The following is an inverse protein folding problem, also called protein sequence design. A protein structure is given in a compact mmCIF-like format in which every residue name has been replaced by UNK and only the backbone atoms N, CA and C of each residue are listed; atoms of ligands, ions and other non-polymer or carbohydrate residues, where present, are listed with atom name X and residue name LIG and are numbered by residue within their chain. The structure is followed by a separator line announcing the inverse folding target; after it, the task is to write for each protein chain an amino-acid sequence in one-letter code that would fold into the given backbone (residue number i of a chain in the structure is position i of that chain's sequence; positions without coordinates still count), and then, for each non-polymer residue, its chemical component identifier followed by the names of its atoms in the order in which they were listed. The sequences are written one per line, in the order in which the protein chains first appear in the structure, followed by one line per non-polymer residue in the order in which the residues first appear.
data_IF_628708007983
#
_entry.id   IF_628708007983
#
_cell.length_a   1.000
_cell.length_b   1.000
_cell.length_c   1.000
_cell.angle_alpha   90.00
_cell.angle_beta   90.00
_cell.angle_gamma   90.00
#
_symmetry.space_group_name_H-M   'P 1'
#
loop_
_entity.id
_entity.type
_entity.pdbx_description
1 polymer ?
#
# COMPACT_ATOMS: atom_id res chain seq x y z
N UNK A 1 -35.06 75.04 -9.24
CA UNK A 1 -34.08 74.28 -9.53
C UNK A 1 -33.95 72.74 -9.51
N UNK A 2 -34.10 72.02 -10.74
CA UNK A 2 -34.53 70.63 -10.64
C UNK A 2 -32.96 70.48 -11.27
N UNK A 3 -32.01 70.86 -11.33
CA UNK A 3 -30.48 69.92 -11.45
C UNK A 3 -30.16 68.78 -10.39
N UNK A 4 -30.50 68.89 -9.08
CA UNK A 4 -29.77 67.97 -8.49
C UNK A 4 -30.72 66.08 -8.28
N UNK A 5 -31.96 66.51 -9.04
CA UNK A 5 -32.28 65.03 -9.00
C UNK A 5 -32.10 64.53 -10.33
N UNK A 6 -31.75 65.10 -11.01
CA UNK A 6 -31.19 64.08 -12.18
C UNK A 6 -29.48 63.54 -12.00
N UNK A 7 -28.83 64.20 -11.75
CA UNK A 7 -27.15 63.53 -11.34
C UNK A 7 -27.58 62.62 -10.07
N UNK A 8 -28.60 62.78 -8.98
CA UNK A 8 -28.82 61.56 -7.98
C UNK A 8 -28.95 60.16 -8.79
N UNK A 9 -30.14 60.34 -10.10
CA UNK A 9 -30.70 59.76 -10.21
C UNK A 9 -29.69 58.25 -11.55
N UNK A 10 -28.37 59.41 -12.24
CA UNK A 10 -27.59 58.90 -13.03
C UNK A 10 -26.45 57.91 -11.72
N UNK A 11 -26.65 58.83 -11.05
CA UNK A 11 -25.03 58.18 -9.92
C UNK A 11 -25.89 56.80 -9.17
N UNK A 12 -27.38 56.41 -9.09
CA UNK A 12 -27.86 55.32 -8.68
C UNK A 12 -27.75 54.28 -9.82
N UNK A 13 -28.04 54.75 -10.97
CA UNK A 13 -28.34 53.65 -12.22
C UNK A 13 -27.15 53.07 -12.28
N UNK A 14 -25.16 54.01 -12.43
CA UNK A 14 -24.21 53.55 -12.01
C UNK A 14 -23.53 53.32 -11.12
N UNK A 15 -24.35 52.87 -10.27
CA UNK A 15 -23.64 52.28 -8.83
C UNK A 15 -24.61 50.38 -9.10
N UNK A 16 -25.81 50.87 -9.39
CA UNK A 16 -26.71 49.53 -9.61
C UNK A 16 -26.02 48.63 -10.44
N UNK A 17 -25.40 49.27 -11.93
CA UNK A 17 -24.78 48.57 -12.84
C UNK A 17 -23.66 47.77 -12.09
N UNK A 18 -22.67 48.45 -11.43
CA UNK A 18 -21.77 48.03 -10.55
C UNK A 18 -22.12 46.79 -9.99
N UNK A 19 -22.74 47.06 -9.12
CA UNK A 19 -23.53 45.76 -8.39
C UNK A 19 -23.30 44.73 -8.83
N UNK A 20 -23.83 44.53 -9.91
CA UNK A 20 -24.90 43.30 -11.14
C UNK A 20 -23.58 42.90 -11.48
N UNK A 21 -22.78 44.26 -12.17
CA UNK A 21 -21.40 43.61 -12.76
C UNK A 21 -20.43 42.70 -12.13
N UNK A 22 -20.29 43.09 -10.69
CA UNK A 22 -19.66 42.02 -9.43
C UNK A 22 -20.45 40.94 -9.23
N UNK A 23 -21.71 41.03 -8.51
CA UNK A 23 -22.33 39.43 -8.10
C UNK A 23 -22.88 38.69 -9.10
N UNK A 24 -23.12 39.18 -10.37
CA UNK A 24 -23.40 38.31 -11.33
C UNK A 24 -21.99 36.86 -11.64
N UNK A 25 -21.03 37.78 -11.90
CA UNK A 25 -19.61 36.73 -12.16
C UNK A 25 -19.53 36.03 -10.91
N UNK A 26 -19.52 36.56 -9.44
CA UNK A 26 -19.37 35.84 -8.53
C UNK A 26 -20.25 34.70 -8.39
N UNK A 27 -21.60 34.93 -8.53
CA UNK A 27 -22.38 33.79 -8.44
C UNK A 27 -22.57 32.67 -9.33
N UNK A 28 -21.46 32.97 -10.54
CA UNK A 28 -21.43 32.21 -11.77
C UNK A 28 -20.30 31.08 -11.45
N UNK A 29 -19.15 31.96 -10.92
CA UNK A 29 -18.26 31.07 -10.07
C UNK A 29 -18.25 30.36 -8.70
N UNK A 30 -18.98 30.68 -7.89
CA UNK A 30 -19.61 29.98 -6.60
C UNK A 30 -20.41 28.60 -7.35
N UNK A 31 -21.17 28.76 -8.16
CA UNK A 31 -21.88 27.72 -8.77
C UNK A 31 -20.81 27.14 -9.79
N UNK A 32 -19.88 27.54 -10.41
CA UNK A 32 -19.13 26.62 -11.33
C UNK A 32 -18.19 25.63 -10.02
N UNK A 33 -17.91 26.68 -8.99
CA UNK A 33 -16.79 25.83 -8.01
C UNK A 33 -17.80 24.62 -7.15
N UNK A 34 -18.88 24.92 -7.07
CA UNK A 34 -20.05 24.01 -6.52
C UNK A 34 -19.88 22.67 -6.97
N UNK A 35 -20.13 22.95 -8.13
CA UNK A 35 -20.48 21.83 -9.95
C UNK A 35 -19.02 20.61 -9.54
N UNK A 36 -18.06 21.58 -9.66
CA UNK A 36 -16.95 21.13 -10.34
C UNK A 36 -15.51 20.25 -9.32
N UNK A 37 -15.56 20.97 -8.05
CA UNK A 37 -14.46 21.05 -6.92
C UNK A 37 -14.80 19.48 -6.63
N UNK A 38 -15.35 18.44 -6.47
CA UNK A 38 -15.41 17.50 -5.80
C UNK A 38 -15.30 16.32 -6.30
N UNK A 39 -15.36 16.37 -7.58
CA UNK A 39 -15.09 15.35 -8.98
C UNK A 39 -13.45 15.64 -8.93
N UNK A 40 -12.80 16.23 -8.95
CA UNK A 40 -11.19 16.78 -9.28
C UNK A 40 -10.78 16.26 -7.97
N UNK A 41 -11.31 16.96 -6.77
CA UNK A 41 -10.19 16.40 -5.71
C UNK A 41 -10.55 14.71 -5.31
N UNK A 42 -11.65 14.04 -5.69
CA UNK A 42 -12.23 13.02 -5.83
C UNK A 42 -10.79 11.60 -6.80
N UNK A 43 -10.80 12.64 -8.07
CA UNK A 43 -9.75 12.31 -8.66
C UNK A 43 -8.80 12.13 -8.49
N UNK A 44 -8.18 13.22 -7.66
CA UNK A 44 -6.68 13.80 -7.31
C UNK A 44 -6.20 12.54 -5.63
N UNK A 45 -7.45 12.88 -5.04
CA UNK A 45 -7.21 11.72 -4.04
C UNK A 45 -7.19 10.35 -4.46
N UNK A 46 -7.79 10.02 -5.71
CA UNK A 46 -7.55 8.31 -6.11
C UNK A 46 -6.48 8.38 -6.53
N UNK A 47 -6.00 9.01 -7.61
CA UNK A 47 -4.75 8.72 -7.56
C UNK A 47 -3.23 8.80 -6.70
N UNK A 48 -3.58 10.12 -6.00
CA UNK A 48 -2.64 9.65 -4.53
C UNK A 48 -2.46 8.60 -3.84
N UNK A 49 -3.63 8.10 -3.71
CA UNK A 49 -3.45 7.13 -2.80
C UNK A 49 -2.89 5.38 -3.80
N UNK A 50 -3.11 5.79 -5.23
CA UNK A 50 -2.62 4.68 -5.67
C UNK A 50 -1.44 5.00 -6.29
N UNK A 51 -1.25 6.06 -5.71
CA UNK A 51 0.46 5.98 -6.18
C UNK A 51 1.50 5.59 -5.01
N UNK A 52 0.61 6.14 -3.54
CA UNK A 52 0.93 5.78 -2.44
C UNK A 52 1.25 3.94 -2.58
N UNK A 53 -0.10 3.56 -2.80
CA UNK A 53 0.37 1.99 -2.78
C UNK A 53 0.97 1.51 -3.78
N UNK A 54 1.53 1.87 -5.08
CA UNK A 54 2.13 1.42 -5.71
C UNK A 54 3.50 1.58 -5.31
N UNK A 55 3.91 2.80 -4.83
CA UNK A 55 5.39 2.62 -4.42
C UNK A 55 5.66 1.70 -3.19
N UNK A 56 4.87 1.48 -2.04
CA UNK A 56 4.55 0.78 -1.24
C UNK A 56 4.63 -0.98 -1.55
N UNK A 57 3.70 -1.52 -3.00
CA UNK A 57 4.50 -2.56 -3.47
C UNK A 57 5.39 -2.77 -4.00
N UNK A 58 6.44 -1.95 -4.62
CA UNK A 58 7.31 -1.74 -5.39
C UNK A 58 8.66 -1.80 -4.31
N UNK A 59 8.15 -0.97 -3.01
CA UNK A 59 9.40 -0.95 -1.99
C UNK A 59 9.00 -2.44 -1.38
N UNK A 60 8.03 -3.11 -1.20
CA UNK A 60 7.63 -4.53 -0.79
C UNK A 60 8.58 -5.62 -1.60
N UNK A 61 8.56 -5.75 -2.98
CA UNK A 61 9.42 -6.31 -3.83
C UNK A 61 10.33 -6.03 -3.91
N UNK A 62 11.06 -4.86 -3.73
CA UNK A 62 12.63 -4.52 -3.98
C UNK A 62 13.23 -5.16 -2.69
N UNK A 63 12.50 -5.22 -1.11
CA UNK A 63 12.86 -5.43 -0.14
C UNK A 63 13.27 -7.46 -0.53
N UNK A 64 12.25 -8.11 -0.43
CA UNK A 64 11.99 -9.23 -1.11
C UNK A 64 13.60 -9.65 -2.27
N UNK A 65 13.84 -8.81 -2.95
CA UNK A 65 14.62 -9.39 -4.13
C UNK A 65 15.68 -8.79 -3.63
N UNK A 66 16.39 -7.79 -2.53
CA UNK A 66 17.27 -7.47 -2.04
C UNK A 66 18.01 -8.90 -1.21
N UNK A 67 16.64 -8.97 -0.23
CA UNK A 67 16.91 -10.48 0.69
C UNK A 67 17.48 -11.83 -0.45
N UNK A 68 16.86 -11.95 -1.34
CA UNK A 68 17.26 -12.70 -2.22
C UNK A 68 18.53 -12.74 -3.40
N UNK A 69 18.97 -11.61 -3.23
CA UNK A 69 20.48 -11.20 -3.61
C UNK A 69 21.74 -11.44 -2.50
N UNK A 70 21.04 -11.26 -1.13
CA UNK A 70 22.18 -11.39 -0.15
C UNK A 70 22.11 -13.06 0.11
N UNK A 71 21.44 -13.58 0.03
CA UNK A 71 21.15 -15.31 0.15
C UNK A 71 22.15 -16.03 -1.20
N UNK A 72 21.60 -15.19 -2.22
CA UNK A 72 22.16 -15.81 -3.47
C UNK A 72 24.24 -15.28 -3.18
N UNK A 73 24.31 -14.38 -2.94
CA UNK A 73 25.67 -14.33 -2.47
C UNK A 73 26.39 -15.36 -1.42
N UNK A 74 25.63 -15.53 -0.73
CA UNK A 74 26.10 -16.62 0.46
C UNK A 74 26.09 -18.19 -0.32
N UNK A 75 25.00 -18.59 -1.11
CA UNK A 75 25.09 -19.70 -2.14
C UNK A 75 25.92 -19.76 -3.39
N UNK A 76 26.30 -18.44 -3.94
CA UNK A 76 27.62 -18.40 -5.21
C UNK A 76 29.08 -18.57 -4.16
N UNK A 77 29.23 -18.55 -2.99
CA UNK A 77 30.76 -18.38 -2.42
C UNK A 77 31.08 -19.51 -2.58
N UNK A 78 32.74 -19.40 -3.50
CA UNK A 78 33.62 -20.90 -3.51
C UNK A 78 33.76 -21.60 -2.29
N UNK A 79 34.13 -21.24 -0.75
CA UNK A 79 34.29 -21.64 -0.15
C UNK A 79 32.62 -22.92 0.56
N UNK A 80 31.99 -22.49 -0.22
CA UNK A 80 30.70 -23.30 0.21
C UNK A 80 30.45 -24.41 -0.57
N UNK A 81 30.59 -24.42 -1.96
CA UNK A 81 30.62 -24.79 -2.71
C UNK A 81 31.56 -26.22 -2.76
N UNK A 82 32.93 -25.49 -1.96
CA UNK A 82 33.72 -26.94 -1.86
C UNK A 82 33.33 -27.84 -0.60
N UNK A 83 33.07 -27.16 0.51
CA UNK A 83 32.32 -27.92 1.28
C UNK A 83 31.14 -28.64 1.26
N UNK A 84 30.25 -28.41 0.20
CA UNK A 84 29.18 -28.84 0.04
C UNK A 84 29.74 -30.22 -1.19
N UNK A 85 30.35 -29.67 -1.89
CA UNK A 85 31.34 -31.04 -2.74
C UNK A 85 31.90 -31.91 -1.95
N UNK A 86 32.35 -31.51 -1.18
CA UNK A 86 33.54 -32.68 -0.04
C UNK A 86 32.20 -33.59 0.85
N UNK A 87 30.79 -32.81 1.42
CA UNK A 87 29.86 -33.47 2.03
C UNK A 87 29.33 -35.01 1.17
N UNK A 88 28.86 -34.25 -0.04
CA UNK A 88 28.69 -34.58 -0.99
C UNK A 88 29.49 -36.00 -1.20
N UNK A 89 30.85 -36.05 -1.59
CA UNK A 89 31.51 -37.17 -1.46
C UNK A 89 31.61 -38.37 -0.51
N UNK A 90 31.08 -38.19 0.89
CA UNK A 90 30.66 -39.18 1.05
C UNK A 90 29.84 -40.25 0.96
N UNK A 91 28.56 -39.68 0.24
CA UNK A 91 28.15 -40.28 -0.28
C UNK A 91 28.41 -41.38 -1.30
N UNK A 92 29.34 -41.03 -2.24
CA UNK A 92 29.35 -41.52 -3.84
C UNK A 92 29.19 -43.19 -4.11
N UNK A 93 30.21 -43.69 -3.06
CA UNK A 93 29.95 -45.32 -2.71
C UNK A 93 28.42 -46.13 -2.08
N UNK A 94 28.06 -45.40 -1.56
CA UNK A 94 26.87 -45.54 -0.74
C UNK A 94 25.64 -45.90 -1.52
N UNK A 95 24.64 -46.82 -1.58
CA UNK A 95 23.36 -46.72 -2.25
C UNK A 95 22.37 -45.72 -1.93
N UNK A 96 21.45 -45.19 -2.40
CA UNK A 96 20.49 -43.81 -2.32
C UNK A 96 19.69 -44.68 -1.21
N UNK A 97 19.54 -45.93 -1.00
CA UNK A 97 18.59 -46.46 0.32
C UNK A 97 19.31 -46.20 1.59
N UNK A 98 20.64 -46.83 0.97
CA UNK A 98 21.15 -46.80 2.33
C UNK A 98 21.97 -45.13 2.91
N UNK A 99 22.29 -44.07 2.02
CA UNK A 99 22.03 -43.03 2.20
C UNK A 99 21.10 -42.55 3.22
N UNK A 100 19.49 -42.67 2.17
CA UNK A 100 18.31 -42.36 3.30
C UNK A 100 18.06 -43.10 4.60
N UNK A 101 18.26 -44.47 4.85
CA UNK A 101 18.38 -45.19 6.25
C UNK A 101 18.94 -44.03 7.00
N UNK A 102 20.70 -44.25 6.36
CA UNK A 102 21.82 -43.53 7.65
C UNK A 102 20.98 -41.51 8.07
N UNK A 103 20.50 -41.31 7.06
CA UNK A 103 20.35 -39.76 7.29
C UNK A 103 18.79 -39.81 8.29
N UNK A 104 17.87 -40.47 8.02
CA UNK A 104 16.73 -40.85 9.17
C UNK A 104 17.45 -41.42 10.66
N UNK A 105 18.47 -42.37 10.73
CA UNK A 105 18.71 -42.20 11.77
C UNK A 105 19.43 -41.91 12.05
N UNK A 106 19.99 -40.51 12.00
CA UNK A 106 20.74 -39.25 12.47
C UNK A 106 19.41 -38.46 12.85
N UNK A 107 18.63 -38.53 12.20
CA UNK A 107 17.59 -37.30 12.56
C UNK A 107 17.16 -37.69 13.57
N UNK A 108 16.69 -39.06 13.69
CA UNK A 108 15.90 -39.51 14.76
C UNK A 108 16.75 -39.05 16.35
N UNK A 109 18.50 -39.16 15.85
CA UNK A 109 19.46 -39.27 17.28
C UNK A 109 19.17 -37.20 17.36
N UNK A 110 18.89 -36.87 16.32
CA UNK A 110 19.56 -35.31 16.48
C UNK A 110 19.41 -34.36 17.30
N UNK A 111 17.92 -34.83 18.09
CA UNK A 111 17.30 -34.34 19.06
C UNK A 111 17.48 -34.72 20.97
N UNK A 112 18.22 -35.64 20.84
CA UNK A 112 18.73 -35.94 21.89
C UNK A 112 20.50 -35.99 22.10
N UNK A 113 20.60 -36.31 23.03
CA UNK A 113 22.51 -36.29 23.56
C UNK A 113 23.29 -36.70 22.60
N UNK A 114 22.68 -37.82 22.01
CA UNK A 114 23.89 -38.30 20.91
C UNK A 114 23.70 -37.52 19.75
N UNK A 115 23.14 -36.56 19.31
CA UNK A 115 22.77 -35.74 18.39
C UNK A 115 23.65 -34.24 18.65
N UNK A 116 23.76 -33.82 19.97
CA UNK A 116 24.71 -32.74 20.03
C UNK A 116 26.34 -32.55 20.04
N UNK A 117 26.92 -33.76 19.43
CA UNK A 117 28.50 -33.85 19.00
C UNK A 117 28.35 -33.68 18.35
N UNK A 118 27.27 -34.14 17.02
CA UNK A 118 27.52 -33.76 15.71
C UNK A 118 27.01 -32.79 15.47
N UNK A 119 25.86 -32.10 16.44
CA UNK A 119 25.60 -30.53 16.25
C UNK A 119 27.12 -29.77 16.38
N UNK A 120 27.55 -29.76 17.39
CA UNK A 120 29.19 -29.47 17.93
C UNK A 120 29.99 -28.91 16.98
N UNK A 121 30.20 -30.21 16.18
CA UNK A 121 30.77 -30.29 15.01
C UNK A 121 30.50 -29.51 13.74
N UNK A 122 29.01 -29.66 13.54
CA UNK A 122 28.47 -29.18 12.37
C UNK A 122 28.89 -27.17 12.87
N UNK A 123 28.32 -27.12 14.00
CA UNK A 123 28.69 -25.36 14.31
C UNK A 123 30.18 -24.76 14.49
N UNK A 124 30.78 -25.76 14.78
CA UNK A 124 32.36 -25.33 14.60
C UNK A 124 32.90 -25.34 13.46
N UNK A 125 32.19 -25.70 12.70
CA UNK A 125 32.82 -25.82 11.52
C UNK A 125 33.75 -24.56 10.72
N UNK A 126 34.58 -24.17 9.65
CA UNK A 126 35.01 -23.02 9.43
C UNK A 126 33.84 -22.09 8.36
N UNK A 127 33.02 -23.00 8.02
CA UNK A 127 31.99 -22.61 6.72
C UNK A 127 30.96 -22.05 7.89
N UNK A 128 30.58 -22.81 9.00
CA UNK A 128 29.62 -22.18 10.14
C UNK A 128 30.45 -20.89 10.62
N UNK A 129 31.84 -20.96 11.10
CA UNK A 129 32.67 -19.53 11.47
C UNK A 129 32.21 -18.27 10.65
N UNK A 130 32.16 -18.42 9.02
CA UNK A 130 31.82 -17.77 8.00
C UNK A 130 30.68 -17.22 7.90
N UNK A 131 29.49 -18.30 8.07
CA UNK A 131 28.37 -18.05 8.28
C UNK A 131 27.92 -17.07 9.18
N UNK A 132 28.58 -17.15 10.42
CA UNK A 132 28.11 -16.23 11.57
C UNK A 132 28.54 -14.76 11.22
N UNK A 133 29.74 -14.70 10.25
CA UNK A 133 29.86 -13.82 10.61
C UNK A 133 29.31 -12.71 9.16
N UNK A 134 28.96 -13.57 7.86
CA UNK A 134 28.22 -12.67 7.64
C UNK A 134 26.80 -12.80 8.02
N UNK A 135 26.31 -13.37 9.20
CA UNK A 135 25.29 -12.77 9.79
C UNK A 135 25.42 -11.20 10.61
N UNK A 136 26.33 -11.76 11.36
CA UNK A 136 26.86 -10.13 12.14
C UNK A 136 27.03 -9.13 11.02
N UNK A 137 27.31 -9.57 9.91
CA UNK A 137 27.30 -8.27 8.91
C UNK A 137 25.95 -7.82 8.27
N UNK A 138 24.63 -8.58 8.56
CA UNK A 138 23.64 -8.47 7.84
C UNK A 138 22.47 -8.72 8.88
N UNK A 139 22.18 -7.85 9.72
CA UNK A 139 21.32 -8.16 10.89
C UNK A 139 19.51 -8.45 10.70
N UNK A 140 19.40 -8.68 9.10
CA UNK A 140 18.32 -9.45 8.56
C UNK A 140 18.67 -10.84 8.76
N UNK A 141 19.23 -11.62 8.83
CA UNK A 141 19.66 -12.87 8.42
C UNK A 141 19.42 -13.41 9.83
N UNK A 142 18.45 -14.07 10.35
CA UNK A 142 18.48 -14.55 11.49
C UNK A 142 19.11 -15.93 11.82
N UNK A 143 18.73 -17.12 10.81
CA UNK A 143 19.13 -18.23 10.76
C UNK A 143 20.26 -18.46 9.32
N UNK A 144 21.03 -19.01 9.04
CA UNK A 144 21.58 -19.82 7.61
C UNK A 144 21.57 -21.35 8.25
N UNK A 145 21.12 -22.01 7.05
CA UNK A 145 21.51 -23.99 7.36
C UNK A 145 22.24 -23.91 5.99
N UNK A 146 23.38 -24.65 5.75
CA UNK A 146 23.66 -25.72 4.21
C UNK A 146 23.25 -27.01 4.63
N UNK A 147 23.00 -27.62 3.65
CA UNK A 147 22.58 -28.83 3.31
C UNK A 147 23.24 -29.11 1.74
N UNK A 148 23.81 -30.37 1.80
CA UNK A 148 24.13 -30.96 0.68
C UNK A 148 23.25 -31.41 -0.24
N UNK A 149 23.67 -32.61 -1.25
CA UNK A 149 22.55 -32.92 -2.33
C UNK A 149 21.57 -33.95 -1.37
N UNK A 150 21.93 -34.73 -0.45
CA UNK A 150 20.86 -35.86 -0.02
C UNK A 150 19.90 -35.37 1.13
N UNK A 151 20.29 -33.70 1.10
CA UNK A 151 19.61 -32.90 2.32
C UNK A 151 20.08 -33.03 3.85
N UNK A 152 21.58 -33.85 3.99
CA UNK A 152 22.42 -33.33 5.26
C UNK A 152 22.32 -32.17 5.77
N UNK A 153 22.71 -31.64 7.02
CA UNK A 153 23.27 -30.52 7.07
C UNK A 153 24.72 -30.45 6.93
N UNK A 154 25.46 -29.89 6.48
CA UNK A 154 26.83 -29.24 6.43
C UNK A 154 27.34 -28.34 7.37
N UNK A 155 26.52 -27.27 7.13
CA UNK A 155 27.24 -26.09 8.45
C UNK A 155 25.59 -25.51 8.83
N UNK A 156 25.87 -24.67 9.59
CA UNK A 156 25.06 -23.70 10.29
C UNK A 156 25.22 -22.55 10.97
N UNK A 157 24.56 -21.18 11.26
CA UNK A 157 24.89 -20.38 11.99
C UNK A 157 24.12 -20.89 13.59
N UNK A 158 23.16 -21.64 13.55
CA UNK A 158 22.23 -22.08 15.36
C UNK A 158 21.72 -23.54 15.02
N UNK A 159 22.23 -24.64 15.83
CA UNK A 159 21.44 -25.99 15.31
C UNK A 159 20.19 -25.90 15.16
N UNK A 160 19.73 -26.21 13.84
CA UNK A 160 18.72 -26.51 12.91
C UNK A 160 17.64 -27.30 13.83
N UNK A 161 16.69 -27.49 13.52
CA UNK A 161 15.19 -28.15 14.48
C UNK A 161 15.86 -29.82 13.80
N UNK A 162 15.98 -30.04 12.54
CA UNK A 162 16.14 -30.90 11.53
C UNK A 162 17.91 -30.97 11.26
N UNK A 163 18.16 -32.04 11.15
CA UNK A 163 19.40 -32.56 10.58
C UNK A 163 19.45 -32.59 9.09
N UNK A 164 18.03 -33.51 8.90
CA UNK A 164 17.71 -33.56 7.26
C UNK A 164 16.80 -33.19 6.84
N UNK A 165 17.14 -32.30 5.83
CA UNK A 165 16.31 -31.45 5.15
C UNK A 165 15.29 -32.14 4.03
N UNK A 166 16.09 -33.17 2.94
CA UNK A 166 14.82 -33.53 1.93
C UNK A 166 13.62 -34.19 2.35
N UNK A 167 13.07 -34.32 3.71
CA UNK A 167 11.95 -34.56 3.65
C UNK A 167 10.74 -33.66 3.68
N UNK A 168 11.68 -32.49 3.78
CA UNK A 168 10.88 -31.37 3.86
C UNK A 168 10.26 -30.82 2.41
N UNK A 169 8.40 -30.32 2.61
CA UNK A 169 8.00 -30.07 1.51
C UNK A 169 8.57 -29.18 0.09
N UNK A 170 9.68 -28.00 0.45
CA UNK A 170 10.08 -27.59 -0.26
C UNK A 170 11.15 -27.91 -1.15
N UNK A 171 12.01 -29.36 -0.41
CA UNK A 171 12.85 -29.51 -1.44
C UNK A 171 12.45 -30.13 -2.63
N UNK A 172 11.46 -30.55 -2.74
CA UNK A 172 11.44 -31.06 -4.47
C UNK A 172 10.96 -29.83 -5.18
N UNK A 173 11.11 -29.25 -4.69
CA UNK A 173 10.52 -27.59 -5.50
C UNK A 173 12.28 -27.24 -5.57
N UNK A 174 12.96 -26.81 -4.85
CA UNK A 174 14.23 -26.65 -4.57
C UNK A 174 14.90 -27.36 -5.55
N UNK A 175 15.15 -28.82 -5.48
CA UNK A 175 15.74 -29.50 -6.19
C UNK A 175 15.27 -29.71 -7.93
N UNK A 176 14.11 -29.45 -8.44
CA UNK A 176 13.85 -29.07 -9.38
C UNK A 176 14.24 -29.91 -10.79
N UNK A 177 14.20 -31.33 -10.73
CA UNK A 177 14.98 -32.52 -11.32
C UNK A 177 16.46 -32.33 -11.73
N UNK A 178 17.25 -31.57 -10.85
CA UNK A 178 18.47 -31.14 -10.56
C UNK A 178 18.98 -30.17 -10.83
N UNK A 179 18.02 -28.84 -11.53
CA UNK A 179 18.53 -27.92 -12.14
C UNK A 179 18.20 -26.66 -11.03
N UNK A 180 17.42 -26.89 -10.12
CA UNK A 180 17.81 -25.67 -8.42
C UNK A 180 16.28 -24.87 -9.31
N UNK A 181 15.81 -24.42 -8.38
CA UNK A 181 14.80 -23.75 -8.01
C UNK A 181 14.78 -22.73 -6.58
N UNK A 182 14.75 -21.70 -7.09
CA UNK A 182 14.93 -20.72 -5.61
C UNK A 182 13.41 -20.63 -5.12
N UNK A 183 12.70 -20.92 -3.51
CA UNK A 183 12.01 -21.29 -2.90
C UNK A 183 12.04 -20.47 -1.37
N UNK A 184 10.90 -19.36 -1.86
CA UNK A 184 10.54 -18.83 -0.28
C UNK A 184 9.05 -19.12 0.69
N UNK A 185 8.93 -19.39 1.26
CA UNK A 185 8.28 -19.57 2.16
C UNK A 185 7.86 -18.71 2.95
N UNK A 186 6.42 -18.31 3.02
CA UNK A 186 5.35 -17.58 3.95
C UNK A 186 6.02 -16.93 5.31
N UNK A 187 5.26 -16.04 5.58
CA UNK A 187 5.70 -15.99 7.30
C UNK A 187 6.02 -16.46 8.27
N UNK A 188 6.34 -16.93 8.85
CA UNK A 188 6.61 -17.72 10.12
C UNK A 188 6.99 -16.57 11.39
N UNK A 189 6.98 -16.91 12.14
CA UNK A 189 7.56 -16.67 13.82
C UNK A 189 8.83 -17.16 13.93
N UNK A 190 9.85 -16.99 14.43
CA UNK A 190 10.91 -17.77 15.49
C UNK A 190 10.38 -18.22 16.78
N UNK A 191 11.23 -18.91 17.64
CA UNK A 191 11.21 -19.01 19.14
C UNK A 191 11.26 -17.53 20.01
N UNK A 192 11.92 -17.06 19.01
CA UNK A 192 11.83 -14.86 20.10
C UNK A 192 10.76 -14.00 19.23
N UNK A 193 10.12 -14.81 18.82
CA UNK A 193 8.55 -14.10 18.33
C UNK A 193 8.96 -13.01 17.08
N UNK A 194 10.08 -13.11 16.38
CA UNK A 194 10.78 -12.53 15.37
C UNK A 194 9.97 -13.08 14.17
N UNK A 195 9.18 -12.24 13.17
CA UNK A 195 8.53 -12.39 12.24
C UNK A 195 9.10 -12.78 10.82
N UNK A 196 9.73 -13.81 10.31
CA UNK A 196 10.36 -14.32 9.04
C UNK A 196 10.06 -14.75 7.73
N UNK A 197 10.84 -14.44 6.54
CA UNK A 197 10.08 -15.63 5.67
C UNK A 197 11.38 -16.49 5.64
N UNK A 198 11.16 -17.75 5.10
CA UNK A 198 12.30 -18.95 4.63
C UNK A 198 12.74 -18.56 3.14
N UNK A 199 13.79 -17.98 3.22
CA UNK A 199 14.70 -18.28 1.79
C UNK A 199 15.13 -19.56 1.15
N UNK A 200 14.98 -20.41 0.56
CA UNK A 200 15.64 -21.64 0.13
C UNK A 200 16.58 -21.46 -1.41
N UNK A 201 17.87 -21.43 -1.15
CA UNK A 201 18.39 -21.74 -2.66
C UNK A 201 19.31 -22.39 -3.04
N UNK A 202 19.05 -22.90 -4.14
CA UNK A 202 20.05 -23.84 -4.53
C UNK A 202 21.52 -23.50 -4.67
N UNK A 203 22.38 -24.46 -4.14
CA UNK A 203 24.29 -24.59 -4.61
C UNK A 203 24.06 -25.22 -5.86
N UNK A 204 24.57 -24.78 -6.56
CA UNK A 204 24.62 -25.22 -8.22
C UNK A 204 26.48 -25.26 -8.28
N UNK A 205 27.00 -26.16 -8.64
CA UNK A 205 28.40 -26.58 -9.28
C UNK A 205 28.70 -25.66 -10.35
N UNK A 206 29.48 -25.09 -10.15
CA UNK A 206 30.21 -23.65 -11.02
C UNK A 206 30.54 -24.45 -12.70
N UNK A 207 31.06 -25.62 -12.78
CA UNK A 207 31.26 -26.60 -13.95
C UNK A 207 30.38 -26.86 -14.64
N UNK A 208 29.34 -27.38 -13.92
CA UNK A 208 28.60 -28.16 -14.50
C UNK A 208 26.89 -27.83 -14.47
N UNK A 209 26.67 -26.51 -13.52
CA UNK A 209 25.38 -26.41 -13.17
C UNK A 209 24.90 -27.19 -12.55
N UNK A 210 25.02 -28.68 -12.01
CA UNK A 210 24.14 -29.42 -11.91
C UNK A 210 24.03 -29.02 -10.01
N UNK A 211 22.54 -29.15 -9.31
CA UNK A 211 22.53 -28.97 -7.81
C UNK A 211 23.45 -29.90 -7.17
N UNK A 212 23.55 -29.16 -5.90
CA UNK A 212 25.03 -30.06 -5.47
C UNK A 212 24.30 -29.90 -3.94
N UNK A 213 23.46 -29.09 -3.40
CA UNK A 213 23.01 -28.53 -2.22
C UNK A 213 22.34 -27.42 -2.32
N UNK A 214 21.85 -27.24 -0.81
CA UNK A 214 20.67 -25.57 -0.69
C UNK A 214 21.72 -24.58 0.48
N UNK A 215 21.13 -23.72 0.29
CA UNK A 215 20.98 -22.61 1.64
C UNK A 215 19.85 -22.17 1.89
N UNK A 216 19.25 -22.23 3.32
CA UNK A 216 18.17 -21.63 3.76
C UNK A 216 18.44 -21.03 4.53
N UNK A 217 17.98 -19.49 4.51
CA UNK A 217 18.18 -18.29 5.59
C UNK A 217 16.38 -18.00 5.76
N UNK A 218 16.71 -17.90 7.10
CA UNK A 218 16.11 -17.13 7.33
C UNK A 218 16.01 -15.88 8.01
N UNK A 219 14.96 -14.84 7.04
CA UNK A 219 15.05 -13.10 7.15
C UNK A 219 14.02 -12.68 7.54
N UNK A 220 14.64 -11.58 8.59
CA UNK A 220 13.94 -10.69 9.36
C UNK A 220 13.07 -10.00 8.40
N UNK A 221 11.60 -9.61 8.77
CA UNK A 221 10.77 -8.79 7.87
C UNK A 221 10.38 -7.34 8.66
N UNK A 222 10.67 -7.70 9.64
CA UNK A 222 10.24 -6.40 10.72
C UNK A 222 10.52 -5.17 10.22
N UNK A 223 11.96 -4.77 9.41
CA UNK A 223 12.35 -3.66 8.74
C UNK A 223 11.57 -3.23 7.44
N UNK A 224 10.86 -4.25 6.77
CA UNK A 224 10.12 -3.34 5.94
C UNK A 224 8.80 -3.39 6.84
N UNK A 225 7.84 -4.22 7.57
CA UNK A 225 7.02 -3.59 7.91
C UNK A 225 6.95 -2.03 9.20
N UNK A 226 8.08 -1.77 9.69
CA UNK A 226 8.61 -0.24 10.35
C UNK A 226 8.46 0.62 8.85
N UNK A 227 9.31 0.16 7.83
CA UNK A 227 8.92 1.01 7.03
C UNK A 227 7.97 1.17 5.89
N UNK A 228 7.11 0.52 6.02
CA UNK A 228 4.85 0.61 5.70
C UNK A 228 4.65 1.50 6.42
N UNK A 229 4.69 0.97 7.54
CA UNK A 229 4.37 1.77 8.99
C UNK A 229 4.95 3.29 9.26
N UNK A 230 5.76 3.61 8.50
CA UNK A 230 5.71 5.58 8.12
C UNK A 230 5.20 5.80 7.18
N UNK A 231 4.64 5.19 6.40
CA UNK A 231 4.15 5.88 5.33
C UNK A 231 2.76 6.37 5.79
N UNK A 232 2.38 7.33 5.68
CA UNK A 232 1.55 8.35 6.45
C UNK A 232 0.25 9.29 5.18
N UNK A 233 -0.87 8.62 4.83
CA UNK A 233 -2.04 8.70 4.04
C UNK A 233 -2.92 9.91 4.23
N UNK A 234 -2.45 11.26 4.69
CA UNK A 234 -3.73 11.69 5.33
C UNK A 234 -3.63 11.72 7.19
N UNK A 235 -4.29 12.25 7.91
CA UNK A 235 -4.81 11.61 8.92
C UNK A 235 -5.44 10.48 9.41
N UNK A 236 -6.18 10.07 8.64
CA UNK A 236 -6.88 8.67 8.70
C UNK A 236 -6.38 7.77 8.08
N UNK A 237 -5.40 8.02 7.12
CA UNK A 237 -5.28 6.65 5.93
C UNK A 237 -4.30 5.57 6.90
N UNK A 238 -4.66 4.05 6.54
CA UNK A 238 -4.39 3.27 6.89
C UNK A 238 -3.62 2.28 5.16
N UNK A 239 -2.77 1.81 6.29
CA UNK A 239 -1.64 0.97 4.89
C UNK A 239 -2.38 -0.59 5.67
N UNK A 240 -2.42 -1.32 4.45
CA UNK A 240 -2.03 -2.93 5.30
C UNK A 240 -1.39 -3.47 4.22
N UNK A 241 -0.43 -4.80 4.46
CA UNK A 241 -0.13 -5.59 4.02
C UNK A 241 -1.25 -6.99 3.82
N UNK A 242 -1.51 -7.39 2.40
CA UNK A 242 -2.69 -8.45 2.70
C UNK A 242 -2.55 -9.53 1.95
N UNK A 243 -2.97 -11.23 2.20
CA UNK A 243 -2.72 -11.95 1.14
C UNK A 243 -3.68 -11.78 0.16
N UNK A 244 -3.39 -12.57 -1.26
CA UNK A 244 -4.79 -12.79 -2.17
C UNK A 244 -5.93 -13.15 -1.74
N UNK A 245 -6.04 -13.82 -0.52
CA UNK A 245 -7.43 -14.47 0.06
C UNK A 245 -7.89 -13.32 1.12
N UNK A 246 -7.11 -11.94 1.26
CA UNK A 246 -7.68 -11.41 1.92
C UNK A 246 -7.33 -11.26 3.86
N UNK A 247 -6.47 -12.00 4.18
CA UNK A 247 -5.69 -12.38 5.61
C UNK A 247 -4.56 -10.90 5.71
N UNK A 248 -4.71 -10.39 6.21
CA UNK A 248 -4.06 -9.40 7.12
C UNK A 248 -2.98 -10.00 7.30
N UNK A 249 -1.61 -9.39 6.70
CA UNK A 249 -0.53 -9.92 7.27
C UNK A 249 0.46 -8.58 7.73
N UNK A 250 0.09 -7.44 7.48
CA UNK A 250 0.35 -6.15 8.44
C UNK A 250 -0.33 -5.13 8.39
N UNK A 251 -0.46 -4.73 9.11
CA UNK A 251 -1.57 -3.52 9.40
C UNK A 251 -1.17 -2.51 10.72
N UNK A 252 -1.05 -1.32 10.46
CA UNK A 252 -0.65 -0.34 12.16
C UNK A 252 -1.69 -0.97 13.26
N UNK A 253 -1.27 -1.10 14.55
CA UNK A 253 -1.65 -1.58 15.74
C UNK A 253 -2.28 -2.98 15.36
N UNK A 254 -2.31 -4.01 14.34
CA UNK A 254 -2.59 -5.02 14.37
C UNK A 254 -1.59 -6.33 14.59
N UNK A 255 -1.66 -7.10 15.55
CA UNK A 255 -0.27 -8.41 15.63
C UNK A 255 -0.70 -9.09 14.50
N UNK A 256 0.36 -9.60 13.59
CA UNK A 256 0.39 -10.69 12.26
C UNK A 256 -0.37 -11.86 12.90
N UNK A 257 -0.21 -12.00 13.89
CA UNK A 257 -0.71 -13.62 14.80
C UNK A 257 -2.64 -13.45 14.24
N UNK A 258 -2.92 -12.27 14.63
CA UNK A 258 -4.38 -12.47 14.05
C UNK A 258 -4.89 -13.12 13.08
N UNK A 259 -5.50 -13.81 12.79
CA UNK A 259 -6.05 -14.23 11.17
C UNK A 259 -7.08 -13.35 11.22
N UNK A 260 -7.02 -11.97 10.85
CA UNK A 260 -7.87 -11.05 10.29
C UNK A 260 -8.09 -10.76 8.68
N UNK A 261 -9.36 -10.79 8.37
CA UNK A 261 -9.59 -10.43 7.19
C UNK A 261 -9.84 -8.81 6.56
N UNK A 262 -9.62 -8.08 5.87
CA UNK A 262 -9.76 -6.70 5.65
C UNK A 262 -10.88 -6.30 5.05
N UNK A 263 -11.77 -5.55 5.57
CA UNK A 263 -12.96 -5.17 4.46
C UNK A 263 -12.29 -3.91 3.83
N UNK A 264 -11.41 -3.49 3.39
CA UNK A 264 -10.79 -3.04 2.23
C UNK A 264 -10.56 -3.80 0.92
N UNK A 265 -9.82 -4.94 1.68
CA UNK A 265 -9.52 -6.38 0.71
C UNK A 265 -11.13 -6.52 0.04
N UNK A 266 -12.04 -6.68 0.92
CA UNK A 266 -13.32 -7.62 0.36
C UNK A 266 -13.89 -6.25 -0.77
N UNK A 267 -13.72 -5.13 -1.01
CA UNK A 267 -14.32 -4.08 -1.57
C UNK A 267 -13.32 -3.73 -2.70
N UNK A 268 -12.35 -4.20 -2.88
CA UNK A 268 -11.54 -4.41 -3.92
C UNK A 268 -11.51 -5.54 -4.60
N UNK A 269 -12.03 -7.16 -4.23
CA UNK A 269 -11.46 -8.47 -4.49
C UNK A 269 -12.03 -8.47 -6.31
N UNK A 270 -13.00 -7.66 -6.18
CA UNK A 270 -13.86 -8.02 -7.67
C UNK A 270 -13.20 -7.46 -8.54
N UNK A 271 -12.60 -6.21 -8.35
CA UNK A 271 -11.61 -5.66 -9.31
C UNK A 271 -10.48 -5.73 -9.50
N UNK A 272 -9.77 -6.71 -8.52
CA UNK A 272 -8.31 -7.66 -8.39
C UNK A 272 -8.58 -9.22 -9.66
N UNK A 273 -10.14 -9.25 -9.21
CA UNK A 273 -10.34 -10.32 -10.03
C UNK A 273 -10.37 -10.15 -11.54
N UNK A 274 -10.81 -9.25 -12.29
CA UNK A 274 -11.11 -8.69 -13.42
C UNK A 274 -9.17 -8.27 -14.11
N UNK A 275 -8.28 -8.10 -13.35
CA UNK A 275 -7.05 -7.28 -13.45
C UNK A 275 -5.66 -8.37 -13.17
N UNK A 276 -5.62 -8.72 -14.13
CA UNK A 276 -4.62 -9.91 -14.58
C UNK A 276 -3.16 -9.42 -14.30
N UNK A 277 -2.42 -8.97 -12.95
CA UNK A 277 -0.83 -9.19 -12.73
C UNK A 277 -0.73 -7.57 -12.58
N UNK A 278 -0.09 -7.32 -11.72
CA UNK A 278 0.66 -5.49 -11.69
C UNK A 278 -0.39 -4.40 -11.26
N UNK A 279 -1.39 -5.04 -10.99
CA UNK A 279 -2.37 -3.93 -11.38
C UNK A 279 -2.41 -2.77 -10.03
N UNK A 280 -2.63 -1.66 -10.45
CA UNK A 280 -2.80 -0.51 -9.37
C UNK A 280 -4.51 -0.20 -9.62
N UNK A 281 -5.32 0.15 -8.48
CA UNK A 281 -6.27 0.97 -8.84
C UNK A 281 -6.83 2.06 -7.69
N UNK A 282 -7.78 2.17 -7.89
CA UNK A 282 -8.71 2.83 -6.52
C UNK A 282 -9.92 3.04 -6.87
N UNK A 283 -10.86 2.91 -5.35
CA UNK A 283 -11.77 3.30 -5.76
C UNK A 283 -12.78 3.84 -4.45
N UNK A 284 -13.86 4.00 -4.35
CA UNK A 284 -15.19 5.11 -3.53
C UNK A 284 -15.79 3.75 -2.98
N UNK A 285 -15.99 3.63 -2.00
CA UNK A 285 -16.43 2.16 -0.94
C UNK A 285 -17.31 2.97 0.22
N UNK A 286 -18.27 2.34 0.63
CA UNK A 286 -18.73 2.15 1.73
C UNK A 286 -18.77 0.99 2.38
N UNK A 287 -17.74 0.71 3.83
CA UNK A 287 -17.87 -0.12 4.80
C UNK A 287 -19.10 -0.68 5.55
N UNK A 288 -19.09 -1.88 6.17
CA UNK A 288 -19.74 -2.20 6.96
C UNK A 288 -20.71 -1.43 8.33
N UNK A 289 -20.08 -0.55 8.53
CA UNK A 289 -20.86 0.73 9.25
C UNK A 289 -21.09 1.90 9.07
N UNK A 290 -21.31 2.11 7.61
CA UNK A 290 -21.79 3.18 6.76
C UNK A 290 -20.80 3.90 6.65
N UNK A 291 -19.83 3.85 7.21
CA UNK A 291 -18.72 5.06 6.64
C UNK A 291 -18.31 4.60 5.17
N UNK A 292 -17.79 6.29 4.79
CA UNK A 292 -17.56 5.92 3.16
C UNK A 292 -15.73 6.09 3.09
N UNK A 293 -15.03 5.30 2.53
CA UNK A 293 -13.34 5.22 2.36
C UNK A 293 -13.37 5.54 0.59
N UNK A 294 -12.11 5.88 0.84
CA UNK A 294 -11.75 5.88 -0.47
C UNK A 294 -10.12 4.62 -0.39
N UNK A 295 -10.42 3.69 -1.20
CA UNK A 295 -9.75 2.35 -0.94
C UNK A 295 -8.33 2.23 -2.32
N UNK A 296 -7.36 2.08 -1.83
CA UNK A 296 -6.60 2.60 -2.89
C UNK A 296 -5.70 0.63 -2.93
N UNK A 297 -5.16 0.19 -4.34
CA UNK A 297 -4.51 -1.07 -3.59
C UNK A 297 -3.21 -1.03 -4.92
N UNK A 298 -2.37 -2.30 -4.52
CA UNK A 298 -1.54 -2.13 -5.59
C UNK A 298 -1.48 -4.08 -5.23
N UNK A 299 -1.20 -4.93 -6.33
CA UNK A 299 0.15 -5.93 -6.46
C UNK A 299 1.50 -5.72 -6.00
N UNK A 300 2.31 -6.48 -5.71
CA UNK A 300 3.31 -6.51 -5.26
C UNK A 300 4.42 -7.98 -6.52
N UNK A 301 3.52 -7.81 -6.87
CA UNK A 301 3.72 -9.36 -8.35
C UNK A 301 5.15 -10.50 -7.86
N UNK A 302 4.97 -10.88 -6.95
CA UNK A 302 5.82 -11.40 -5.99
C UNK A 302 5.30 -12.97 -6.22
N UNK A 303 3.83 -13.42 -6.44
CA UNK A 303 3.28 -14.09 -6.46
C UNK A 303 3.83 -15.10 -7.54
N UNK A 304 4.12 -14.54 -8.97
CA UNK A 304 4.43 -14.73 -9.80
C UNK A 304 5.44 -15.63 -10.32
N UNK A 305 6.46 -14.88 -9.45
CA UNK A 305 7.78 -15.44 -8.71
C UNK A 305 7.90 -16.54 -7.82
N UNK A 306 7.19 -16.45 -6.77
CA UNK A 306 6.88 -17.12 -5.76
C UNK A 306 5.47 -17.26 -5.00
N UNK A 307 4.63 -18.64 -5.22
CA UNK A 307 3.35 -18.35 -4.96
C UNK A 307 2.73 -18.48 -3.87
N UNK A 308 4.15 -18.51 -2.57
CA UNK A 308 3.13 -18.65 -1.56
C UNK A 308 3.76 -17.00 -0.80
N UNK A 309 3.87 -15.96 -1.67
CA UNK A 309 3.72 -14.55 -1.51
C UNK A 309 2.79 -13.87 -1.66
N UNK A 310 1.54 -14.49 -1.89
CA UNK A 310 0.79 -13.45 -2.84
C UNK A 310 0.21 -12.46 -2.17
N UNK A 311 1.37 -11.17 -2.31
CA UNK A 311 1.01 -10.43 -1.16
C UNK A 311 0.33 -8.83 -1.83
N UNK A 312 -0.29 -8.51 -1.39
CA UNK A 312 -1.13 -7.17 -1.99
C UNK A 312 -1.07 -6.22 -1.09
N UNK A 313 -0.57 -4.83 -1.61
CA UNK A 313 -0.88 -3.89 -0.91
C UNK A 313 -2.13 -3.24 -0.69
N UNK A 314 -2.90 -2.66 0.29
CA UNK A 314 -3.84 -2.30 0.07
C UNK A 314 -3.71 -1.05 1.14
N UNK A 315 -4.37 0.39 0.65
CA UNK A 315 -4.78 1.47 1.55
C UNK A 315 -6.11 1.98 1.61
N UNK A 316 -6.20 2.64 2.75
CA UNK A 316 -7.91 3.27 3.03
C UNK A 316 -7.46 4.27 3.79
N UNK A 317 -8.70 5.64 3.47
CA UNK A 317 -8.45 6.72 3.88
C UNK A 317 -10.18 7.16 3.89
N UNK A 318 -10.60 7.84 4.94
CA UNK A 318 -12.10 8.06 4.87
C UNK A 318 -12.08 9.69 4.41
N UNK A 319 -13.07 9.10 3.52
CA UNK A 319 -14.00 9.92 2.44
C UNK A 319 -13.96 12.06 2.82
N UNK A 320 -14.69 11.22 4.38
CA UNK A 320 -14.81 13.17 5.03
C UNK A 320 -13.38 13.98 4.63
N UNK A 321 -12.29 13.09 5.18
CA UNK A 321 -10.83 13.75 5.35
C UNK A 321 -10.32 14.59 4.11
N UNK A 322 -11.34 14.07 2.86
CA UNK A 322 -10.74 14.54 1.25
C UNK A 322 -11.47 15.78 1.02
N UNK A 323 -12.86 14.91 1.37
CA UNK A 323 -14.07 15.90 0.89
C UNK A 323 -14.35 17.31 1.99
N UNK A 324 -13.88 16.99 2.96
CA UNK A 324 -14.13 17.94 4.01
C UNK A 324 -13.76 19.84 3.78
N UNK A 325 -12.45 19.90 3.47
CA UNK A 325 -11.96 21.02 2.81
C UNK A 325 -12.88 21.81 2.04
N UNK A 326 -12.97 20.78 0.57
CA UNK A 326 -14.21 21.26 -0.51
C UNK A 326 -15.26 21.78 0.11
N UNK A 327 -16.06 20.91 0.91
CA UNK A 327 -17.55 21.17 1.29
C UNK A 327 -17.64 22.47 2.41
N UNK A 328 -16.46 22.83 2.95
CA UNK A 328 -16.30 24.35 3.65
C UNK A 328 -16.39 25.26 2.88
N UNK A 329 -15.79 25.31 1.25
CA UNK A 329 -15.55 26.51 0.42
C UNK A 329 -16.72 26.04 -0.55
N UNK A 330 -17.39 25.36 -0.35
CA UNK A 330 -18.51 24.74 -1.15
C UNK A 330 -20.01 25.42 -0.61
N UNK A 331 -19.85 25.32 0.36
CA UNK A 331 -20.96 26.05 1.52
C UNK A 331 -20.96 27.75 1.72
N UNK A 332 -19.38 27.70 1.55
CA UNK A 332 -19.21 29.23 1.56
C UNK A 332 -19.90 29.90 0.60
N UNK A 333 -19.40 29.08 -0.53
CA UNK A 333 -19.75 29.76 -2.03
C UNK A 333 -21.17 29.82 -2.17
N UNK A 334 -21.88 28.87 -1.71
CA UNK A 334 -23.41 28.94 -1.56
C UNK A 334 -24.02 29.67 -0.70
N UNK A 335 -23.57 30.43 -0.16
CA UNK A 335 -23.64 30.97 1.40
C UNK A 335 -23.82 32.34 0.56
N UNK A 336 -22.39 32.85 -0.11
CA UNK A 336 -22.45 33.99 -1.12
C UNK A 336 -23.17 33.88 -2.24
N UNK A 337 -23.38 33.20 -3.11
CA UNK A 337 -24.60 32.88 -3.49
C UNK A 337 -26.04 32.92 -3.51
N UNK A 338 -26.53 32.64 -2.60
CA UNK A 338 -27.85 33.20 -1.92
C UNK A 338 -27.43 34.69 -1.50
N UNK A 339 -26.60 34.52 -0.83
CA UNK A 339 -26.62 35.94 -0.02
C UNK A 339 -26.69 37.53 -1.31
N UNK A 340 -25.85 37.12 -2.89
CA UNK A 340 -26.11 38.04 -3.64
C UNK A 340 -26.98 37.88 -4.42
N UNK A 341 -28.05 36.82 -4.65
CA UNK A 341 -29.10 36.99 -5.00
C UNK A 341 -30.22 37.34 -4.12
N UNK A 342 -30.01 37.23 -2.96
CA UNK A 342 -30.77 37.78 -1.90
C UNK A 342 -30.95 40.16 -2.33
N UNK A 343 -29.51 39.90 -2.39
CA UNK A 343 -29.14 41.49 -2.45
C UNK A 343 -30.13 41.70 -3.85
N UNK A 344 -29.54 40.93 -4.83
CA UNK A 344 -30.02 41.34 -6.41
C UNK A 344 -31.64 41.77 -6.28
N UNK A 345 -32.23 40.53 -5.57
CA UNK A 345 -34.23 40.72 -5.13
C UNK A 345 -34.20 41.85 -4.67
N UNK A 346 -33.58 42.02 -3.36
CA UNK A 346 -33.81 43.49 -2.80
C UNK A 346 -33.81 44.51 -3.36
N UNK A 347 -32.59 44.63 -4.13
CA UNK A 347 -32.29 45.58 -5.00
C UNK A 347 -33.88 45.85 -6.37
N UNK A 348 -33.97 45.15 -6.62
CA UNK A 348 -35.07 44.88 -8.20
C UNK A 348 -35.88 45.21 -7.00
N UNK A 349 -36.60 44.90 -6.23
CA UNK A 349 -37.67 45.37 -5.15
C UNK A 349 -37.46 46.96 -4.96
N UNK A 350 -36.90 47.32 -4.66
CA UNK A 350 -36.34 48.50 -4.23
C UNK A 350 -36.23 49.33 -5.32
N UNK A 351 -36.19 49.16 -6.89
CA UNK A 351 -36.06 50.29 -7.96
C UNK A 351 -37.58 50.07 -8.45
N UNK A 352 -38.19 48.53 -8.17
CA UNK A 352 -39.70 48.73 -9.09
C UNK A 352 -40.53 49.39 -7.95
N UNK A 353 -40.33 49.62 -6.53
CA UNK A 353 -41.58 50.37 -5.50
C UNK A 353 -41.07 51.64 -5.62
N UNK A 354 -39.59 52.35 -6.17
CA UNK A 354 -39.19 53.73 -6.58
C UNK A 354 -40.03 54.08 -7.95
N UNK A 355 -40.24 53.37 -9.16
CA UNK A 355 -40.83 53.36 -10.42
C UNK A 355 -42.17 53.24 -9.93
N UNK A 356 -42.78 52.77 -8.98
CA UNK A 356 -44.31 52.71 -8.75
C UNK A 356 -44.25 54.07 -7.76
N UNK A 357 -44.02 54.73 -7.09
CA UNK A 357 -44.30 55.82 -6.23
C UNK A 357 -44.27 57.23 -7.11
N UNK A 358 -43.13 56.56 -8.59
CA UNK A 358 -43.33 57.93 -9.19
C UNK A 358 -44.44 58.23 -10.26
N UNK A 359 -45.22 56.92 -10.40
CA UNK A 359 -45.80 57.27 -11.36
C UNK A 359 -47.56 57.44 -10.68
N UNK A 360 -47.52 56.86 -9.14
CA UNK A 360 -48.59 57.94 -8.16
C UNK A 360 -48.88 58.98 -8.58
N UNK A 361 -47.05 59.53 -8.18
CA UNK A 361 -47.13 61.34 -8.03
C UNK A 361 -47.43 61.78 -9.32
N UNK A 362 -47.35 61.16 -10.42
CA UNK A 362 -47.71 61.87 -11.71
C UNK A 362 -49.23 61.61 -11.91
N UNK A 363 -50.01 60.94 -11.35
CA UNK A 363 -51.24 60.92 -11.33
C UNK A 363 -52.24 61.89 -10.56
N UNK A 364 -51.16 62.59 -9.58
CA UNK A 364 -52.21 63.11 -8.64
C UNK A 364 -51.91 64.68 -9.14
N UNK A 365 -51.65 64.94 -10.40
CA UNK A 365 -51.06 66.54 -10.25
C UNK A 365 -52.39 66.99 -10.87
N UNK A 366 -52.95 68.19 -10.15
CA UNK A 366 -54.68 68.51 -10.75
C UNK A 366 -54.50 69.19 -11.69
N UNK A 367 -55.87 68.69 -12.30
CA UNK A 367 -56.31 69.46 -14.05
C UNK A 367 -56.58 70.55 -13.50
N UNK A 368 -55.28 71.33 -14.25
CA UNK A 368 -55.57 73.04 -14.61
C UNK A 368 -56.96 73.65 -14.96
N UNK A 369 -57.65 74.13 -14.17
CA UNK A 369 -58.80 74.51 -14.08
C UNK A 369 -58.46 75.94 -15.39
N UNK A 370 -60.01 75.70 -16.30
CA UNK A 370 -59.60 76.72 -16.98
C UNK A 370 -59.96 78.47 -16.77
N UNK A 371 -58.96 79.48 -16.84
CA UNK A 371 -59.96 80.62 -16.83
C UNK A 371 -60.47 81.44 -17.12
N UNK A 372 -61.23 81.82 -16.43
CA UNK A 372 -62.94 82.82 -16.59
C UNK A 372 -62.74 83.73 -17.49
N UNK A 373 -63.00 83.87 -18.75
CA UNK A 373 -62.66 84.70 -19.91
C UNK A 373 -63.40 86.31 -18.97
N UNK A 374 -62.33 87.43 -19.02
CA UNK A 374 -62.65 88.63 -18.96
C UNK A 374 -64.10 89.29 -19.95
N UNK A 375 -64.52 89.67 -19.52
CA UNK A 375 -65.39 90.80 -19.77
C UNK A 375 -65.03 92.46 -20.11
#
# INVERSE_FOLDING_TARGET
MPLDSLELRTSLQKVLVGVILVLVPLTVFGFYVALQGDSQIRQMAGENIRSVTRSAAELTSQFIAGRLREVSVIANSPSLEQAVLAANHQYERISDDDVMSKLEATEQKWNNSEGDALAKNILSSDLARQLRRTRELNPTLLKVTVADASGATVAATDKPVHYFQMDRAYWGMLYSQGQGAIHVADLRYDDENRLYISIAYPILQDVTGRFIGAVTAQVDVSPLFAQLNRQQIGRTGRLFLVRDDGTVIQAPGVSPSMKMHSEEYSAIRDSLGTLRGRETGYLFTTFSKGEKYLVGFADTGLKDAFPNLPWIVVASQEEREITGPIRNVTAFALFVMVLSLLILTLLAAYVFLHRMQKLEDIETLPEDKPRPAAA
#
